data_IF_168331624189
#
_entry.id   IF_168331624189
#
_cell.length_a   1.000
_cell.length_b   1.000
_cell.length_c   1.000
_cell.angle_alpha   90.00
_cell.angle_beta   90.00
_cell.angle_gamma   90.00
#
_symmetry.space_group_name_H-M   'P 1'
#
loop_
_entity.id
_entity.type
_entity.pdbx_description
1 polymer ?
#
# COMPACT_ATOMS: atom_id res chain seq x y z
N UNK A 1 -11.57 1.99 15.65
CA UNK A 1 -11.78 0.50 15.13
C UNK A 1 -12.33 0.40 13.05
N UNK A 2 -11.00 0.88 12.55
CA UNK A 2 -10.54 1.98 11.88
C UNK A 2 -10.78 1.21 10.31
N UNK A 3 -9.64 0.20 10.48
CA UNK A 3 -9.00 -0.71 9.79
C UNK A 3 -10.20 -1.93 9.46
N UNK A 4 -10.78 -2.56 10.63
CA UNK A 4 -12.15 -3.24 10.61
C UNK A 4 -12.95 -2.81 9.98
N UNK A 5 -13.58 -1.60 10.30
CA UNK A 5 -14.53 -1.08 9.13
C UNK A 5 -14.02 -0.92 7.85
N UNK A 6 -13.33 -0.49 7.82
CA UNK A 6 -12.64 -0.99 6.00
C UNK A 6 -13.08 -2.05 5.67
N UNK A 7 -12.58 -2.97 6.40
CA UNK A 7 -12.58 -4.74 5.81
C UNK A 7 -13.89 -4.80 5.64
N UNK A 8 -15.07 -4.67 6.63
CA UNK A 8 -16.54 -4.62 6.72
C UNK A 8 -16.87 -3.77 5.05
N UNK A 9 -16.37 -2.62 5.21
CA UNK A 9 -17.26 -1.90 4.17
C UNK A 9 -16.46 -2.29 2.88
N UNK A 10 -15.56 -3.32 2.19
CA UNK A 10 -15.32 -3.54 1.14
C UNK A 10 -15.64 -5.46 1.59
N UNK A 11 -16.63 -5.44 2.16
CA UNK A 11 -17.59 -6.89 2.61
C UNK A 11 -16.46 -8.63 2.50
N UNK A 12 -15.41 -7.93 3.43
CA UNK A 12 -14.19 -9.38 3.22
C UNK A 12 -14.57 -10.21 5.00
N UNK A 13 -15.07 -10.82 4.79
CA UNK A 13 -15.07 -11.85 5.87
C UNK A 13 -13.96 -12.32 6.61
N UNK A 14 -14.01 -12.37 8.41
CA UNK A 14 -13.47 -12.43 9.14
C UNK A 14 -13.57 -12.98 10.24
N UNK A 15 -12.96 -13.59 11.22
CA UNK A 15 -12.88 -14.29 12.33
C UNK A 15 -11.90 -13.99 13.54
N UNK A 16 -12.16 -14.33 14.85
CA UNK A 16 -11.06 -14.13 15.85
C UNK A 16 -10.66 -15.70 16.25
N UNK A 17 -9.43 -15.95 16.26
CA UNK A 17 -9.05 -17.14 16.29
C UNK A 17 -8.51 -17.07 17.89
N UNK A 18 -7.30 -16.58 18.05
CA UNK A 18 -6.99 -16.63 20.21
C UNK A 18 -6.87 -15.29 20.32
N UNK A 19 -6.74 -14.51 21.33
CA UNK A 19 -6.04 -13.76 22.06
C UNK A 19 -6.19 -12.48 20.91
N UNK A 20 -7.06 -12.28 20.75
CA UNK A 20 -7.79 -11.18 19.80
C UNK A 20 -7.17 -11.35 18.28
N UNK A 21 -6.71 -12.14 18.18
CA UNK A 21 -5.74 -12.49 16.69
C UNK A 21 -7.13 -12.26 15.28
N UNK A 22 -7.36 -11.74 14.63
CA UNK A 22 -7.94 -11.60 13.70
C UNK A 22 -7.69 -11.97 11.98
N UNK A 23 -8.17 -13.08 11.74
CA UNK A 23 -8.01 -13.71 10.16
C UNK A 23 -9.25 -13.59 9.27
N UNK A 24 -8.28 -13.42 8.00
CA UNK A 24 -9.60 -13.19 6.99
C UNK A 24 -10.02 -14.92 7.47
N UNK A 25 -11.13 -15.05 6.58
CA UNK A 25 -12.36 -16.50 6.25
C UNK A 25 -11.32 -16.95 4.97
N UNK A 26 -11.25 -16.42 3.95
CA UNK A 26 -10.61 -17.00 2.81
C UNK A 26 -9.56 -17.12 2.57
N UNK A 27 -9.42 -15.65 2.34
CA UNK A 27 -7.56 -15.38 1.45
C UNK A 27 -7.52 -13.84 2.00
N UNK A 28 -5.51 -14.16 2.14
CA UNK A 28 -5.12 -12.44 2.94
C UNK A 28 -4.91 -11.44 1.76
N UNK A 29 -5.69 -12.30 0.35
CA UNK A 29 -4.95 -11.59 -0.94
C UNK A 29 -6.85 -11.01 -0.73
N UNK A 30 -7.64 -10.74 -0.16
CA UNK A 30 -8.72 -9.97 0.12
C UNK A 30 -8.15 -8.60 0.29
N UNK A 31 -7.23 -8.83 1.31
CA UNK A 31 -6.73 -7.32 2.52
C UNK A 31 -5.89 -6.48 1.17
N UNK A 32 -4.99 -7.29 0.16
CA UNK A 32 -4.20 -6.53 -0.83
C UNK A 32 -4.57 -5.94 -2.03
N UNK A 33 -6.05 -6.76 -2.12
CA UNK A 33 -6.60 -6.27 -3.35
C UNK A 33 -8.00 -4.90 -2.59
N UNK A 34 -8.20 -5.21 -1.35
CA UNK A 34 -8.75 -3.95 -0.74
C UNK A 34 -7.73 -2.63 -0.67
N UNK A 35 -6.47 -2.91 -0.28
CA UNK A 35 -5.47 -1.37 -0.27
C UNK A 35 -5.33 -1.25 -1.74
N UNK A 36 -5.13 -1.74 -2.88
CA UNK A 36 -4.87 -1.61 -4.14
C UNK A 36 -6.01 -1.21 -4.55
N UNK A 37 -7.28 -1.11 -4.41
CA UNK A 37 -8.61 -0.74 -4.59
C UNK A 37 -8.74 0.93 -4.02
N UNK A 38 -8.41 1.10 -2.64
CA UNK A 38 -8.15 1.82 -2.26
C UNK A 38 -6.88 3.16 -2.51
N UNK A 39 -5.71 2.52 -3.35
CA UNK A 39 -4.88 3.44 -4.22
C UNK A 39 -5.12 4.11 -4.96
N UNK A 40 -6.00 2.76 -6.02
CA UNK A 40 -6.31 3.86 -7.15
C UNK A 40 -7.64 4.63 -6.98
N UNK A 41 -8.40 4.51 -5.85
CA UNK A 41 -9.29 5.68 -5.48
C UNK A 41 -8.73 7.11 -5.41
N UNK A 42 -7.11 7.10 -4.86
CA UNK A 42 -6.50 8.00 -4.56
C UNK A 42 -5.44 8.21 -5.79
N UNK A 43 -5.34 7.96 -6.57
CA UNK A 43 -4.90 7.88 -8.35
C UNK A 43 -3.29 7.65 -8.04
N UNK A 44 -2.83 6.65 -7.23
CA UNK A 44 -1.94 6.46 -6.92
C UNK A 44 -1.31 5.69 -7.46
N UNK A 45 0.09 5.87 -8.39
CA UNK A 45 0.83 4.96 -9.13
C UNK A 45 1.83 3.65 -8.70
N UNK A 46 1.98 2.92 -8.68
CA UNK A 46 2.06 1.88 -8.46
C UNK A 46 3.43 1.64 -9.72
N UNK A 47 4.55 1.46 -8.91
CA UNK A 47 5.95 1.08 -9.05
C UNK A 47 6.96 -0.23 -8.77
N UNK A 48 6.45 -1.55 -9.60
CA UNK A 48 6.90 -2.68 -9.47
C UNK A 48 8.16 -3.01 -9.69
N UNK A 49 9.27 -3.90 -9.00
CA UNK A 49 10.34 -4.11 -9.61
C UNK A 49 11.03 -2.77 -9.93
N UNK A 50 10.97 -2.00 -9.29
CA UNK A 50 11.99 -0.57 -9.18
C UNK A 50 12.59 -0.74 -7.77
N UNK A 51 14.35 -0.93 -7.95
CA UNK A 51 15.14 -0.59 -7.04
C UNK A 51 15.81 0.34 -7.11
N UNK A 52 16.14 1.02 -5.67
CA UNK A 52 16.11 2.48 -5.43
C UNK A 52 17.63 2.26 -5.40
N UNK A 53 18.54 2.71 -6.64
CA UNK A 53 19.62 3.06 -6.38
C UNK A 53 20.40 3.87 -5.83
N UNK A 54 19.85 5.35 -5.77
CA UNK A 54 20.58 6.54 -4.84
C UNK A 54 19.31 7.04 -4.60
N UNK A 55 19.40 8.26 -3.88
CA UNK A 55 18.58 9.13 -2.82
C UNK A 55 19.52 10.45 -3.04
N UNK A 56 19.06 11.49 -3.89
CA UNK A 56 19.15 12.90 -3.37
C UNK A 56 18.62 13.62 -2.81
N UNK A 57 18.80 15.04 -2.30
CA UNK A 57 17.74 15.65 -1.52
C UNK A 57 18.26 17.20 -1.86
N UNK A 58 17.81 18.00 -2.35
CA UNK A 58 17.80 19.60 -3.20
C UNK A 58 16.96 20.74 -2.31
N UNK A 59 17.24 21.73 -2.64
CA UNK A 59 16.32 22.70 -1.87
C UNK A 59 14.81 22.53 -2.54
N UNK A 60 14.20 21.81 -3.15
CA UNK A 60 12.70 21.97 -3.61
C UNK A 60 12.41 20.61 -3.32
N UNK A 61 13.61 19.75 -2.84
CA UNK A 61 12.58 18.08 -2.67
C UNK A 61 13.87 16.76 -2.33
N UNK A 62 12.91 15.78 -2.93
CA UNK A 62 13.77 14.49 -2.92
C UNK A 62 13.96 13.96 -4.77
N UNK A 63 14.85 13.68 -4.75
CA UNK A 63 15.11 12.78 -6.17
C UNK A 63 15.55 11.44 -6.43
N UNK A 64 14.98 10.72 -6.68
CA UNK A 64 15.46 8.99 -6.48
C UNK A 64 15.70 8.16 -7.78
N UNK A 65 16.81 7.64 -7.81
CA UNK A 65 17.37 7.11 -9.36
C UNK A 65 17.00 5.39 -8.78
N UNK A 66 16.38 5.02 -9.96
CA UNK A 66 15.61 3.93 -10.18
C UNK A 66 16.58 3.09 -10.88
N UNK A 67 16.63 1.77 -10.97
CA UNK A 67 16.81 1.02 -11.69
C UNK A 67 16.05 1.20 -13.28
N UNK A 68 16.71 1.99 -14.17
CA UNK A 68 16.16 2.55 -15.73
C UNK A 68 15.52 3.89 -15.34
N UNK A 69 14.80 4.49 -14.97
CA UNK A 69 14.50 5.85 -13.96
C UNK A 69 15.00 6.10 -13.40
N UNK A 70 14.24 8.27 -13.35
CA UNK A 70 14.90 8.74 -12.35
C UNK A 70 13.22 9.33 -11.68
N UNK A 71 12.82 9.58 -10.62
CA UNK A 71 11.71 9.95 -10.09
C UNK A 71 11.79 10.71 -8.89
N UNK A 72 11.32 12.05 -8.96
CA UNK A 72 11.34 13.41 -7.99
C UNK A 72 9.94 14.00 -7.39
N UNK A 73 10.32 14.28 -6.26
CA UNK A 73 8.58 15.10 -5.38
C UNK A 73 9.50 16.26 -5.08
N UNK A 74 8.82 17.20 -5.42
CA UNK A 74 8.66 18.72 -4.83
C UNK A 74 8.21 18.47 -3.62
N UNK A 75 8.66 19.32 -2.39
CA UNK A 75 7.76 19.80 -1.22
C UNK A 75 6.20 20.57 -1.18
#
# INVERSE_FOLDING_TARGET
WDFIDLVNKHGIAWHEKTLGQLFCDDSAQQIVDMLVDECEKGNVAFRLRSEVLSVAKDDTGFTLELNGMTVGCEK
#
